data_IF_068908646623
#
_entry.id   IF_068908646623
#
_cell.length_a   1.000
_cell.length_b   1.000
_cell.length_c   1.000
_cell.angle_alpha   90.00
_cell.angle_beta   90.00
_cell.angle_gamma   90.00
#
_symmetry.space_group_name_H-M   'P 1'
#
loop_
_entity.id
_entity.type
_entity.pdbx_description
1 polymer ?
#
# COMPACT_ATOMS: atom_id res chain seq x y z
N UNK A 1 -4.44 16.04 -18.71
CA UNK A 1 -3.56 15.40 -18.39
C UNK A 1 -3.28 15.21 -16.86
N UNK A 2 -2.60 13.11 -16.46
CA UNK A 2 -2.08 13.35 -15.78
C UNK A 2 -0.51 13.13 -15.29
N UNK A 3 0.10 13.75 -14.45
CA UNK A 3 1.31 13.33 -14.20
C UNK A 3 1.50 13.13 -12.62
N UNK A 4 2.47 12.05 -12.39
CA UNK A 4 2.44 11.55 -11.38
C UNK A 4 3.99 11.13 -10.71
N UNK A 5 4.54 11.28 -9.98
CA UNK A 5 6.03 10.72 -9.45
C UNK A 5 6.64 11.44 -8.54
N UNK A 6 7.52 11.29 -8.31
CA UNK A 6 8.50 12.15 -7.35
C UNK A 6 10.08 13.24 -7.78
N UNK A 7 10.29 13.78 -7.54
CA UNK A 7 10.91 15.02 -8.05
C UNK A 7 12.66 14.08 -8.17
N UNK A 8 12.58 12.99 -7.30
CA UNK A 8 13.59 11.77 -7.44
C UNK A 8 13.61 10.99 -9.32
N UNK A 9 12.09 10.42 -8.96
CA UNK A 9 12.36 9.66 -10.01
C UNK A 9 11.49 10.84 -11.26
N UNK A 10 11.29 11.68 -11.39
CA UNK A 10 10.64 12.37 -12.51
C UNK A 10 11.22 13.81 -12.76
N UNK A 11 11.99 14.16 -13.69
CA UNK A 11 12.25 15.57 -13.81
C UNK A 11 10.90 16.63 -13.83
N UNK A 12 10.21 16.09 -14.99
CA UNK A 12 8.83 16.87 -14.77
C UNK A 12 7.85 17.43 -13.30
N UNK A 13 8.30 16.42 -12.68
CA UNK A 13 8.14 16.65 -11.42
C UNK A 13 8.39 17.18 -10.17
N UNK A 14 10.06 17.80 -10.42
CA UNK A 14 11.24 18.03 -10.31
C UNK A 14 11.00 19.63 -10.39
N UNK A 15 10.91 20.13 -11.92
CA UNK A 15 10.53 21.34 -12.75
C UNK A 15 9.39 21.85 -11.67
N UNK A 16 8.52 21.27 -11.27
CA UNK A 16 7.52 22.09 -10.98
C UNK A 16 7.60 22.67 -9.52
N UNK A 17 8.92 22.69 -8.54
CA UNK A 17 9.31 23.11 -7.52
C UNK A 17 8.03 23.10 -6.43
N UNK A 18 7.07 21.86 -6.14
CA UNK A 18 6.13 21.49 -5.31
C UNK A 18 6.82 21.44 -3.58
N UNK A 19 6.02 21.92 -2.80
CA UNK A 19 6.31 22.17 -1.55
C UNK A 19 5.97 20.73 -1.13
N UNK A 20 7.22 19.50 -1.06
CA UNK A 20 6.80 18.46 -0.39
C UNK A 20 7.22 18.37 0.72
N UNK A 21 7.98 19.04 1.60
CA UNK A 21 8.48 18.81 2.84
C UNK A 21 7.34 18.97 3.97
N UNK A 22 6.04 19.59 3.53
CA UNK A 22 4.92 19.33 3.96
C UNK A 22 4.25 17.91 4.61
N UNK A 23 4.46 17.33 3.18
CA UNK A 23 3.93 15.41 3.30
C UNK A 23 4.42 14.71 3.87
N UNK A 24 5.71 14.55 4.04
CA UNK A 24 6.89 14.03 4.88
C UNK A 24 7.17 12.35 3.88
N UNK A 25 7.52 11.67 4.59
CA UNK A 25 7.80 10.10 3.78
C UNK A 25 6.63 9.65 2.87
N UNK A 26 5.80 9.49 3.30
CA UNK A 26 4.29 8.74 3.14
C UNK A 26 3.01 10.00 3.14
N UNK A 27 3.58 10.61 2.83
CA UNK A 27 2.05 11.94 2.20
C UNK A 27 2.50 12.06 0.59
N UNK A 28 1.03 12.95 0.35
CA UNK A 28 1.16 13.27 -1.07
C UNK A 28 0.67 14.56 -1.17
N UNK A 29 0.75 15.27 -2.66
CA UNK A 29 -0.13 16.72 -2.85
C UNK A 29 -0.63 15.83 -4.08
N UNK A 30 -1.92 16.40 -4.74
CA UNK A 30 -2.73 16.69 -5.59
C UNK A 30 -2.95 17.70 -6.17
N UNK A 31 -2.58 18.27 -6.60
CA UNK A 31 -2.75 19.58 -7.58
C UNK A 31 -3.43 19.53 -8.89
N UNK A 32 -4.05 20.98 -9.57
CA UNK A 32 -4.69 21.15 -11.11
C UNK A 32 -3.51 21.98 -11.05
N UNK A 33 -2.09 22.04 -11.94
CA UNK A 33 -1.53 23.29 -12.18
C UNK A 33 -1.39 23.31 -14.03
N UNK A 34 -0.86 24.47 -14.43
CA UNK A 34 -0.67 24.07 -15.58
C UNK A 34 0.99 23.54 -15.85
N UNK A 35 1.20 22.63 -16.62
CA UNK A 35 2.69 22.14 -17.42
C UNK A 35 2.43 22.12 -18.89
N UNK A 36 3.56 22.51 -19.18
CA UNK A 36 3.59 23.18 -20.58
C UNK A 36 3.27 23.42 -21.61
N UNK A 37 2.22 24.30 -21.22
CA UNK A 37 1.30 25.03 -21.12
C UNK A 37 -0.31 24.05 -21.35
N UNK A 38 -0.04 23.33 -20.80
CA UNK A 38 -2.01 22.83 -20.72
C UNK A 38 -1.74 22.44 -19.01
N UNK A 39 -3.34 22.34 -18.86
CA UNK A 39 -3.96 22.12 -17.98
C UNK A 39 -3.92 20.62 -17.41
N UNK A 40 -2.78 19.99 -16.17
CA UNK A 40 -2.47 19.00 -15.94
C UNK A 40 -3.09 18.89 -14.12
N UNK A 41 -3.31 17.41 -13.73
CA UNK A 41 -3.63 17.29 -12.61
C UNK A 41 -2.06 16.45 -11.86
N UNK A 42 -1.52 16.62 -11.09
CA UNK A 42 -0.11 16.30 -10.74
C UNK A 42 -0.63 15.71 -9.39
N UNK A 43 0.09 14.43 -9.23
CA UNK A 43 0.25 13.45 -8.33
C UNK A 43 1.67 13.54 -7.29
N UNK A 44 1.82 14.02 -6.52
CA UNK A 44 3.27 13.88 -6.20
C UNK A 44 3.57 13.74 -5.01
N UNK A 45 4.61 13.16 -4.31
CA UNK A 45 4.92 12.56 -3.31
C UNK A 45 6.55 12.76 -3.19
N UNK A 46 7.35 12.45 -2.04
CA UNK A 46 8.81 11.90 -1.37
C UNK A 46 9.00 10.83 -2.08
N UNK A 47 8.28 10.07 -1.94
CA UNK A 47 8.42 8.46 -1.78
C UNK A 47 7.21 8.33 -3.21
N UNK A 48 7.83 6.94 -3.34
CA UNK A 48 6.99 5.94 -4.88
C UNK A 48 5.77 5.71 -3.95
N UNK A 49 5.83 5.53 -2.84
CA UNK A 49 4.37 4.91 -1.60
C UNK A 49 3.62 6.54 -1.53
N UNK A 50 4.36 7.61 -1.22
CA UNK A 50 3.41 8.37 -1.25
C UNK A 50 2.67 9.06 -2.73
N UNK A 51 3.41 8.99 -3.46
CA UNK A 51 2.70 8.43 -4.90
C UNK A 51 1.46 7.86 -5.09
N UNK A 52 2.00 6.64 -4.43
CA UNK A 52 0.72 5.15 -5.01
C UNK A 52 -0.27 5.77 -4.14
N UNK A 53 -0.50 6.41 -2.38
CA UNK A 53 -1.68 6.75 -1.65
C UNK A 53 -2.31 8.16 -2.39
N UNK A 54 -1.52 8.61 -3.29
CA UNK A 54 -2.19 10.55 -3.80
C UNK A 54 -2.97 9.18 -4.86
N UNK A 55 -2.66 8.25 -5.63
CA UNK A 55 -3.20 8.10 -6.67
C UNK A 55 -4.53 7.47 -6.55
N UNK A 56 -4.51 6.27 -5.52
CA UNK A 56 -5.83 6.25 -4.99
C UNK A 56 -6.71 6.90 -4.11
N UNK A 57 -6.12 7.83 -3.60
CA UNK A 57 -6.88 8.99 -3.40
C UNK A 57 -7.78 9.66 -4.20
N UNK A 58 -6.82 9.91 -5.41
CA UNK A 58 -7.34 10.53 -6.47
C UNK A 58 -8.20 10.14 -7.52
N UNK A 59 -8.56 8.71 -7.49
CA UNK A 59 -9.38 7.44 -8.03
C UNK A 59 -10.80 8.02 -6.61
N UNK A 60 -10.41 7.67 -5.76
CA UNK A 60 -11.44 8.02 -4.34
C UNK A 60 -12.39 9.42 -4.88
N UNK A 61 -12.03 10.25 -4.92
CA UNK A 61 -12.74 11.41 -5.53
C UNK A 61 -13.48 11.11 -6.78
N UNK A 62 -13.08 10.66 -7.90
CA UNK A 62 -13.63 10.09 -8.87
C UNK A 62 -14.82 8.77 -8.53
N UNK A 63 -14.37 8.19 -7.57
CA UNK A 63 -15.47 7.37 -7.55
C UNK A 63 -16.62 7.86 -6.40
N UNK A 64 -16.38 8.55 -5.86
CA UNK A 64 -17.21 9.53 -4.71
C UNK A 64 -17.72 11.07 -5.65
N UNK A 65 -17.96 11.00 -6.81
CA UNK A 65 -17.89 11.96 -7.78
C UNK A 65 -17.81 13.33 -7.33
N UNK A 66 -16.59 13.66 -6.58
CA UNK A 66 -16.02 14.90 -6.07
C UNK A 66 -15.65 15.77 -7.17
N UNK A 67 -16.09 17.23 -7.61
CA UNK A 67 -15.33 17.60 -8.26
C UNK A 67 -13.72 17.69 -8.48
N UNK A 68 -13.01 17.46 -9.59
CA UNK A 68 -11.39 17.36 -9.63
C UNK A 68 -11.10 18.23 -11.12
N UNK A 69 -11.74 19.13 -10.95
CA UNK A 69 -11.33 20.30 -12.27
C UNK A 69 -10.40 21.59 -11.62
N UNK A 70 -10.36 21.63 -10.29
CA UNK A 70 -9.23 22.27 -9.56
C UNK A 70 -8.92 21.82 -8.09
N UNK A 71 -8.13 21.23 -8.27
CA UNK A 71 -7.42 20.37 -6.72
C UNK A 71 -6.27 21.23 -6.30
N UNK A 72 -6.28 21.25 -4.27
CA UNK A 72 -4.94 21.57 -3.40
C UNK A 72 -5.02 20.93 -2.49
N UNK A 73 -4.58 19.70 -2.92
CA UNK A 73 -5.13 18.62 -1.71
C UNK A 73 -3.68 18.25 -1.00
N UNK A 74 -3.13 18.46 0.37
CA UNK A 74 -1.99 18.01 0.73
C UNK A 74 -1.88 17.18 2.05
N UNK A 75 -1.60 15.81 2.24
CA UNK A 75 -1.77 14.93 3.18
C UNK A 75 -0.97 13.96 3.49
N UNK A 76 -0.81 13.72 4.68
CA UNK A 76 0.02 12.71 5.44
C UNK A 76 -0.77 11.99 6.88
N UNK A 77 0.05 10.98 6.52
CA UNK A 77 -0.58 10.02 7.96
C UNK A 77 -0.17 10.49 8.92
N UNK A 78 -1.10 10.50 10.12
CA UNK A 78 -0.83 10.99 11.04
C UNK A 78 0.05 9.80 12.29
N UNK A 79 -0.36 8.11 11.95
CA UNK A 79 -0.11 7.49 12.47
C UNK A 79 1.01 6.69 11.67
N UNK A 80 2.16 6.36 12.00
CA UNK A 80 3.22 5.44 11.64
C UNK A 80 2.92 4.25 11.19
N UNK A 81 2.58 3.16 12.38
CA UNK A 81 2.04 1.85 11.94
C UNK A 81 0.83 1.87 11.80
N UNK A 82 -0.04 1.37 10.87
CA UNK A 82 -1.35 0.87 10.49
C UNK A 82 -1.40 -0.61 9.46
N UNK A 83 -1.49 -0.91 10.88
CA UNK A 83 -1.16 -2.56 10.26
C UNK A 83 -2.84 -3.33 10.75
N UNK A 84 -2.49 -4.33 10.03
CA UNK A 84 -4.31 -5.24 9.75
C UNK A 84 -3.41 -6.44 10.26
N UNK A 85 -4.38 -6.98 11.50
CA UNK A 85 -3.74 -8.29 12.03
C UNK A 85 -4.67 -9.79 11.67
N UNK A 86 -3.95 -10.41 10.94
CA UNK A 86 -4.97 -12.03 10.23
C UNK A 86 -4.18 -12.92 11.86
N UNK A 87 -5.63 -13.73 12.25
CA UNK A 87 -5.97 -14.31 13.22
C UNK A 87 -5.69 -16.10 12.58
N UNK A 88 -4.98 -15.87 11.84
CA UNK A 88 -5.08 -17.21 10.77
C UNK A 88 -3.88 -18.46 11.77
N UNK A 89 -4.58 -19.25 11.90
CA UNK A 89 -3.82 -20.35 11.93
C UNK A 89 -2.68 -21.04 10.84
N UNK A 90 -2.00 -22.06 10.85
CA UNK A 90 -1.02 -22.71 9.41
C UNK A 90 -2.11 -23.68 8.90
N UNK A 91 -2.65 -24.05 9.61
CA UNK A 91 -3.65 -25.70 8.65
C UNK A 91 -4.85 -24.43 7.88
N UNK A 92 -4.91 -23.53 7.86
CA UNK A 92 -5.52 -22.62 6.90
C UNK A 92 -7.42 -21.92 7.94
N UNK A 93 -7.65 -22.76 8.96
CA UNK A 93 -8.23 -21.98 10.00
C UNK A 93 -7.99 -20.21 10.07
N UNK A 94 -8.86 -20.03 10.86
CA UNK A 94 -8.96 -18.59 11.51
C UNK A 94 -9.74 -18.45 12.46
N UNK A 95 -9.11 -18.24 13.59
CA UNK A 95 -9.50 -17.69 15.14
C UNK A 95 -10.54 -16.40 14.79
N UNK A 96 -11.78 -16.66 15.90
CA UNK A 96 -12.95 -15.67 15.77
C UNK A 96 -13.02 -15.09 13.67
N UNK A 97 -12.62 -16.50 12.89
CA UNK A 97 -12.89 -15.87 11.38
C UNK A 97 -14.11 -16.20 10.89
N UNK A 98 -15.04 -15.45 10.10
CA UNK A 98 -16.19 -15.50 9.98
C UNK A 98 -16.39 -15.40 8.14
N UNK A 99 -15.34 -15.53 7.87
CA UNK A 99 -15.20 -15.12 6.34
C UNK A 99 -14.24 -16.08 5.29
N UNK A 100 -14.67 -17.54 5.90
CA UNK A 100 -13.97 -18.36 5.38
C UNK A 100 -12.49 -18.96 5.83
N UNK A 101 -11.63 -19.77 4.99
CA UNK A 101 -10.06 -19.94 5.49
C UNK A 101 -9.16 -18.75 5.21
N UNK A 102 -8.10 -19.05 6.02
CA UNK A 102 -6.78 -18.43 5.74
C UNK A 102 -6.67 -18.16 4.11
N UNK A 103 -6.70 -16.76 3.94
CA UNK A 103 -6.13 -16.28 2.58
C UNK A 103 -4.81 -16.98 2.00
N UNK A 104 -4.17 -17.13 2.90
CA UNK A 104 -2.47 -17.74 3.20
C UNK A 104 -2.36 -19.21 2.73
N UNK A 105 -2.04 -19.20 1.18
CA UNK A 105 -2.28 -20.69 1.09
C UNK A 105 -0.82 -21.75 1.21
N UNK A 106 -0.22 -21.46 2.47
CA UNK A 106 0.97 -22.06 3.22
C UNK A 106 1.61 -23.62 2.31
N UNK A 107 0.39 -24.43 1.92
CA UNK A 107 1.12 -26.01 0.96
C UNK A 107 1.19 -25.58 -0.23
N UNK A 108 1.12 -24.61 -0.81
CA UNK A 108 1.47 -23.94 -2.23
C UNK A 108 2.71 -22.85 -2.37
N UNK A 109 2.94 -22.11 -1.16
CA UNK A 109 3.88 -21.21 -1.05
C UNK A 109 5.48 -22.43 -1.58
N UNK A 110 6.62 -21.44 -1.62
CA UNK A 110 6.35 -20.04 -1.97
C UNK A 110 6.33 -20.21 -4.25
N UNK A 111 5.57 -21.60 -4.49
CA UNK A 111 5.58 -21.89 -5.99
C UNK A 111 4.51 -20.98 -6.30
N UNK A 112 3.53 -21.01 -5.88
CA UNK A 112 2.18 -20.78 -6.19
C UNK A 112 2.29 -19.36 -5.57
N UNK A 113 1.97 -18.31 -6.62
CA UNK A 113 1.55 -17.03 -5.50
C UNK A 113 -0.43 -16.58 -6.09
N UNK A 114 -1.03 -16.45 -5.11
CA UNK A 114 -2.93 -16.34 -5.49
C UNK A 114 -2.60 -15.25 -5.95
N UNK A 115 -2.99 -14.61 -6.77
CA UNK A 115 -3.77 -13.39 -7.70
C UNK A 115 -4.07 -12.76 -6.28
N UNK A 116 -4.82 -12.96 -5.09
CA UNK A 116 -5.49 -12.78 -4.33
C UNK A 116 -4.64 -12.08 -3.28
N UNK A 117 -3.69 -12.54 -3.04
CA UNK A 117 -2.04 -11.28 -2.22
C UNK A 117 -2.09 -10.33 -2.84
N UNK A 118 -2.08 -10.04 -3.94
CA UNK A 118 -2.09 -8.49 -5.14
C UNK A 118 -3.45 -7.83 -4.72
N UNK A 119 -4.60 -8.53 -4.59
CA UNK A 119 -5.77 -7.74 -4.22
C UNK A 119 -5.61 -7.40 -3.06
N UNK A 120 -5.55 -8.24 -1.93
CA UNK A 120 -5.11 -7.94 -0.51
C UNK A 120 -4.33 -6.56 -0.47
N UNK A 121 -3.44 -6.35 -1.43
CA UNK A 121 -2.43 -5.59 -1.23
C UNK A 121 -3.22 -3.70 -1.83
N UNK A 122 -3.60 -4.40 -3.09
CA UNK A 122 -3.91 -3.10 -3.24
C UNK A 122 -5.27 -2.47 -2.38
N UNK A 123 -6.00 -3.42 -1.98
CA UNK A 123 -7.49 -2.73 -0.97
C UNK A 123 -7.00 -2.21 0.50
N UNK A 124 -5.62 -3.18 0.93
CA UNK A 124 -4.70 -2.06 1.95
C UNK A 124 -4.06 -0.70 1.65
N UNK A 125 -3.69 -0.78 0.33
CA UNK A 125 -2.84 0.42 -0.16
C UNK A 125 -3.75 1.52 0.04
N UNK A 126 -4.63 1.29 -0.76
CA UNK A 126 -6.15 2.27 -1.09
C UNK A 126 -6.55 2.89 0.34
N UNK A 127 -6.64 2.45 1.21
CA UNK A 127 -6.55 3.20 2.78
C UNK A 127 -5.37 3.22 3.23
N UNK A 128 -4.36 3.20 3.26
CA UNK A 128 -2.64 3.50 3.60
C UNK A 128 -2.58 2.70 4.36
N UNK A 129 -3.05 1.61 4.92
CA UNK A 129 -2.61 0.57 5.14
C UNK A 129 -0.91 0.05 5.07
N UNK A 130 -0.40 -0.12 5.71
CA UNK A 130 1.41 -0.39 5.42
C UNK A 130 2.05 -1.46 6.42
N UNK A 131 1.28 -2.28 6.92
CA UNK A 131 1.65 -3.43 7.54
C UNK A 131 0.70 -4.51 7.27
N UNK A 132 0.82 -5.78 7.75
CA UNK A 132 -0.29 -7.13 8.03
C UNK A 132 0.83 -8.04 8.89
N UNK A 133 -0.27 -8.01 9.68
CA UNK A 133 0.11 -9.56 11.10
C UNK A 133 -0.10 -10.85 10.22
N UNK A 134 0.50 -11.86 9.66
CA UNK A 134 0.47 -12.91 9.03
C UNK A 134 -0.33 -14.01 9.68
N UNK A 135 -0.09 -14.13 10.73
CA UNK A 135 -0.47 -15.36 11.78
C UNK A 135 -0.80 -14.40 12.86
N UNK A 136 -1.81 -16.10 13.75
CA UNK A 136 -2.74 -15.96 14.79
C UNK A 136 -1.72 -15.28 15.56
N UNK A 137 -2.11 -14.29 16.84
CA UNK A 137 -1.05 -14.02 18.38
C UNK A 137 -1.40 -15.29 19.15
N UNK A 138 -2.05 -16.50 19.40
CA UNK A 138 -1.91 -17.57 19.85
C UNK A 138 -0.89 -17.86 18.59
N UNK A 139 0.21 -17.76 18.68
CA UNK A 139 1.44 -18.28 18.11
C UNK A 139 2.06 -19.78 17.33
N UNK A 140 2.18 -20.20 16.60
CA UNK A 140 2.48 -21.26 16.24
C UNK A 140 4.65 -20.81 15.94
N UNK A 141 5.30 -21.59 16.74
CA UNK A 141 6.93 -21.52 16.74
C UNK A 141 6.95 -21.91 15.21
N UNK A 142 6.74 -22.87 14.13
CA UNK A 142 6.85 -23.41 12.76
C UNK A 142 6.87 -22.15 12.04
N UNK A 143 6.24 -20.88 12.01
CA UNK A 143 6.30 -19.31 11.03
C UNK A 143 7.92 -18.95 11.27
N UNK A 144 8.20 -19.29 12.55
CA UNK A 144 10.00 -18.85 12.24
C UNK A 144 10.98 -20.06 11.37
N UNK A 145 10.77 -20.97 10.83
CA UNK A 145 11.30 -22.43 10.55
C UNK A 145 11.47 -21.93 9.41
N UNK A 146 13.48 -22.36 8.49
CA UNK A 146 13.52 -21.53 7.53
C UNK A 146 12.44 -21.86 6.27
N UNK A 147 11.88 -22.99 6.31
CA UNK A 147 10.75 -23.44 5.54
C UNK A 147 9.76 -22.47 5.87
N UNK A 148 9.40 -21.82 6.71
CA UNK A 148 8.14 -20.88 6.69
C UNK A 148 8.36 -19.35 6.23
N UNK A 149 9.59 -19.01 6.53
CA UNK A 149 10.46 -17.77 6.43
C UNK A 149 10.19 -17.49 4.91
N UNK A 150 10.75 -19.06 4.38
CA UNK A 150 10.86 -18.85 2.24
C UNK A 150 9.11 -18.45 2.16
N UNK A 151 8.32 -18.80 2.38
CA UNK A 151 6.78 -18.78 2.08
C UNK A 151 6.24 -17.40 2.57
N UNK A 152 6.70 -17.08 3.87
CA UNK A 152 6.75 -15.31 4.12
C UNK A 152 7.40 -14.27 3.33
N UNK A 153 8.73 -14.71 2.78
CA UNK A 153 9.80 -14.09 2.02
C UNK A 153 9.22 -13.81 0.71
N UNK A 154 8.25 -14.98 0.41
CA UNK A 154 7.50 -14.55 -1.04
C UNK A 154 6.32 -13.86 -0.82
N UNK A 155 5.29 -13.86 0.40
CA UNK A 155 4.40 -13.01 0.25
C UNK A 155 4.73 -11.37 0.29
N UNK A 156 6.03 -11.35 2.00
CA UNK A 156 6.34 -10.37 1.06
C UNK A 156 6.90 -9.50 0.13
N UNK A 157 7.39 -10.37 -0.96
CA UNK A 157 7.59 -9.98 -2.18
C UNK A 157 6.21 -9.33 -2.53
N UNK A 158 5.00 -10.20 -2.67
CA UNK A 158 4.07 -9.34 -3.38
C UNK A 158 3.58 -8.02 -2.41
N UNK A 159 3.74 -7.97 -1.52
CA UNK A 159 3.16 -6.57 -0.78
C UNK A 159 3.96 -5.94 -0.85
N UNK A 160 5.41 -5.96 -1.11
CA UNK A 160 6.33 -4.53 -0.77
C UNK A 160 6.15 -3.34 -1.93
N UNK A 161 5.73 -3.86 -3.24
CA UNK A 161 5.66 -2.74 -3.96
C UNK A 161 4.04 -2.38 -3.55
N UNK A 162 3.28 -2.31 -2.28
CA UNK A 162 2.03 -1.63 -1.95
C UNK A 162 2.71 -0.65 -0.55
N UNK A 163 3.93 -1.18 -0.30
CA UNK A 163 4.16 -0.10 0.62
C UNK A 163 4.18 -1.00 1.92
N UNK A 164 3.67 -2.33 2.02
CA UNK A 164 3.02 -2.71 3.13
C UNK A 164 3.98 -3.95 3.36
N UNK A 165 4.55 -3.76 5.31
CA UNK A 165 5.50 -4.81 5.21
C UNK A 165 4.95 -5.65 6.21
N UNK A 166 5.69 -7.09 6.66
CA UNK A 166 5.11 -8.24 6.94
C UNK A 166 5.36 -8.12 8.46
N UNK A 167 4.57 -9.09 8.89
CA UNK A 167 5.37 -8.77 10.71
C UNK A 167 4.43 -10.20 11.39
N UNK A 168 5.27 -11.13 11.84
CA UNK A 168 4.49 -11.95 12.68
C UNK A 168 4.64 -11.91 14.16
N UNK A 169 3.01 -12.57 14.64
CA UNK A 169 3.38 -12.92 16.21
C UNK A 169 4.26 -13.67 16.29
N UNK A 170 4.94 -13.60 17.42
CA UNK A 170 5.88 -14.51 18.17
C UNK A 170 5.52 -15.13 19.66
#
# INVERSE_FOLDING_TARGET
AILFGTPKGSARIRSLRLDLARVGSQGYLIRTLTVDGHRATVIAGNTDIGVLYGAFRFLRLMQTRRPISRLDIASRPKIRFRVLDFWDNLDGTVERGYAGSSIWKWGELPQYLSPRYTELARACASIGINGVVLNNVNASPYILTPLYLEKVAALAGVLRPYGIRVYLSV
#
